data_IF_005605464639
#
_entry.id   IF_005605464639
#
_cell.length_a   1.000
_cell.length_b   1.000
_cell.length_c   1.000
_cell.angle_alpha   90.00
_cell.angle_beta   90.00
_cell.angle_gamma   90.00
#
_symmetry.space_group_name_H-M   'P 1'
#
loop_
_entity.id
_entity.type
_entity.pdbx_description
1 polymer ?
#
# COMPACT_ATOMS: atom_id res chain seq x y z
N UNK A 1 -40.25 -29.45 -21.66
CA UNK A 1 -40.07 -28.20 -20.74
C UNK A 1 -39.63 -28.74 -19.56
N UNK A 2 -38.27 -28.22 -19.89
CA UNK A 2 -37.48 -28.86 -18.33
C UNK A 2 -36.49 -27.44 -18.33
N UNK A 3 -36.82 -26.25 -17.22
CA UNK A 3 -35.95 -24.97 -17.07
C UNK A 3 -34.68 -25.99 -16.41
N UNK A 4 -33.89 -25.65 -16.64
CA UNK A 4 -32.07 -25.97 -15.93
C UNK A 4 -32.05 -24.54 -15.92
N UNK A 5 -32.36 -23.55 -15.61
CA UNK A 5 -31.92 -22.50 -14.61
C UNK A 5 -30.86 -22.93 -13.75
N UNK A 6 -29.53 -23.09 -14.23
CA UNK A 6 -28.48 -23.46 -12.60
C UNK A 6 -28.36 -22.17 -12.55
N UNK A 7 -29.03 -22.25 -11.11
CA UNK A 7 -28.06 -20.92 -10.22
C UNK A 7 -26.50 -21.33 -10.49
N UNK A 8 -26.36 -20.02 -10.99
CA UNK A 8 -24.93 -19.43 -10.85
C UNK A 8 -24.35 -19.32 -9.22
N UNK A 9 -22.96 -20.83 -8.70
CA UNK A 9 -22.75 -20.22 -7.40
C UNK A 9 -21.84 -18.93 -7.66
N UNK A 10 -22.75 -18.31 -6.61
CA UNK A 10 -22.50 -16.92 -5.85
C UNK A 10 -21.31 -17.26 -4.95
N UNK A 11 -20.17 -17.88 -5.39
CA UNK A 11 -18.70 -18.52 -4.79
C UNK A 11 -18.47 -17.33 -3.81
N UNK A 12 -18.45 -18.28 -2.39
CA UNK A 12 -17.68 -16.72 -1.70
C UNK A 12 -16.36 -16.64 -2.30
N UNK A 13 -16.01 -15.96 -3.05
CA UNK A 13 -14.57 -15.49 -3.73
C UNK A 13 -13.67 -14.86 -1.48
N UNK A 14 -12.59 -16.44 -1.45
CA UNK A 14 -11.52 -16.34 -0.63
C UNK A 14 -10.99 -14.96 -0.85
N UNK A 15 -10.77 -13.62 -0.33
CA UNK A 15 -9.43 -12.89 -0.90
C UNK A 15 -8.30 -13.30 -0.48
N UNK A 16 -7.61 -14.37 0.42
CA UNK A 16 -6.18 -14.83 0.22
C UNK A 16 -6.30 -15.51 -1.06
N UNK A 17 -7.19 -15.79 -1.99
CA UNK A 17 -7.23 -16.37 -2.98
C UNK A 17 -7.22 -16.00 -4.07
N UNK A 18 -7.65 -14.52 -3.89
CA UNK A 18 -7.50 -13.47 -5.26
C UNK A 18 -6.16 -12.75 -4.84
N UNK A 19 -6.12 -12.46 -3.61
CA UNK A 19 -4.47 -11.81 -3.23
C UNK A 19 -3.52 -12.60 -4.02
N UNK A 20 -3.41 -13.64 -4.28
CA UNK A 20 -2.30 -14.61 -4.73
C UNK A 20 -2.43 -14.46 -6.40
N UNK A 21 -3.23 -13.61 -6.44
CA UNK A 21 -3.12 -13.86 -7.53
C UNK A 21 -2.74 -12.26 -8.24
N UNK A 22 -3.03 -11.14 -7.66
CA UNK A 22 -3.07 -9.64 -7.43
C UNK A 22 -1.56 -9.38 -7.50
N UNK A 23 -0.96 -9.16 -8.78
CA UNK A 23 0.56 -8.43 -9.11
C UNK A 23 0.42 -6.91 -8.95
N UNK A 24 0.64 -6.18 -7.84
CA UNK A 24 0.73 -5.11 -7.37
C UNK A 24 1.84 -4.45 -5.79
N UNK A 25 2.56 -3.39 -7.03
CA UNK A 25 3.60 -2.50 -5.97
C UNK A 25 3.23 -1.32 -5.68
N UNK A 26 3.33 -0.83 -4.51
CA UNK A 26 3.33 0.65 -4.14
C UNK A 26 4.49 0.81 -4.06
N UNK A 27 5.07 1.53 -5.19
CA UNK A 27 6.65 2.57 -4.75
C UNK A 27 6.83 3.26 -4.12
N UNK A 28 5.68 3.88 -3.52
CA UNK A 28 5.71 4.85 -2.56
C UNK A 28 5.58 4.24 -1.23
N UNK A 29 4.95 3.66 -1.25
CA UNK A 29 4.95 2.74 0.06
C UNK A 29 6.26 1.81 0.60
N UNK A 30 6.94 1.52 -0.75
CA UNK A 30 8.33 1.11 -0.69
C UNK A 30 9.53 2.14 -0.17
N UNK A 31 9.46 2.93 -1.13
CA UNK A 31 10.12 4.09 -0.62
C UNK A 31 10.09 4.85 0.62
N UNK A 32 8.98 5.14 1.00
CA UNK A 32 9.09 5.50 2.14
C UNK A 32 9.30 4.70 3.68
N UNK A 33 8.85 3.82 3.20
CA UNK A 33 9.62 2.41 4.65
C UNK A 33 11.12 2.05 4.38
N UNK A 34 11.44 2.26 2.88
CA UNK A 34 13.00 2.37 3.03
C UNK A 34 14.04 3.86 3.57
N UNK A 35 12.72 4.79 3.62
CA UNK A 35 13.99 6.15 4.08
C UNK A 35 13.06 5.78 5.61
N UNK A 36 12.26 5.30 6.21
CA UNK A 36 11.72 5.73 7.74
C UNK A 36 12.73 4.55 8.79
N UNK A 37 13.28 3.53 7.90
CA UNK A 37 14.08 2.13 8.06
C UNK A 37 14.86 2.96 8.60
N UNK A 38 15.44 3.47 7.25
CA UNK A 38 17.09 4.34 7.42
C UNK A 38 17.44 5.01 8.04
N UNK A 39 16.95 5.84 8.45
CA UNK A 39 16.58 6.82 9.04
C UNK A 39 16.86 7.12 10.81
N UNK A 40 15.93 5.81 10.93
CA UNK A 40 15.65 5.24 12.48
C UNK A 40 17.03 4.56 12.83
N UNK A 41 17.48 4.00 11.76
CA UNK A 41 18.92 2.94 12.33
C UNK A 41 19.40 3.60 11.80
N UNK A 42 20.17 5.12 11.09
CA UNK A 42 21.10 5.71 11.43
C UNK A 42 20.87 7.03 12.46
N UNK A 43 20.04 6.77 12.82
CA UNK A 43 19.83 8.17 13.99
C UNK A 43 19.37 7.84 15.37
N UNK A 44 18.87 6.32 15.42
CA UNK A 44 18.23 5.74 16.90
C UNK A 44 18.77 4.55 17.02
N UNK A 45 19.59 4.50 16.87
CA UNK A 45 20.28 3.01 17.06
C UNK A 45 19.76 2.29 18.27
N UNK A 46 20.00 3.35 19.69
CA UNK A 46 19.98 2.91 20.77
C UNK A 46 18.53 2.80 21.29
N UNK A 47 17.91 3.64 20.55
CA UNK A 47 16.09 3.58 20.73
C UNK A 47 15.25 2.69 19.76
N UNK A 48 15.99 2.31 19.18
CA UNK A 48 14.93 1.47 17.79
C UNK A 48 13.74 1.15 18.25
N UNK A 49 13.85 -0.06 19.42
CA UNK A 49 12.98 -0.82 19.73
C UNK A 49 12.20 -0.03 20.27
N UNK A 50 11.93 1.44 20.57
CA UNK A 50 10.53 2.44 21.08
C UNK A 50 10.09 2.72 19.89
N UNK A 51 10.66 2.73 19.02
CA UNK A 51 10.01 3.44 17.78
C UNK A 51 9.65 2.36 16.40
N UNK A 52 8.38 2.54 16.16
CA UNK A 52 7.83 1.58 15.28
C UNK A 52 7.54 2.39 13.59
N UNK A 53 8.40 1.70 13.09
CA UNK A 53 8.71 1.51 11.78
C UNK A 53 7.57 2.37 10.92
N UNK A 54 6.44 1.26 11.27
CA UNK A 54 5.32 0.84 10.66
C UNK A 54 3.97 1.99 11.28
N UNK A 55 4.64 2.88 12.31
CA UNK A 55 3.65 4.16 12.64
C UNK A 55 4.55 5.31 11.89
N UNK A 56 5.39 5.37 11.88
CA UNK A 56 6.29 6.38 11.32
C UNK A 56 5.43 6.67 9.76
N UNK A 57 6.03 5.53 9.11
CA UNK A 57 5.39 5.15 7.53
C UNK A 57 3.95 5.71 7.39
N UNK A 58 3.11 5.14 8.33
CA UNK A 58 1.46 5.59 8.16
C UNK A 58 1.32 6.97 8.28
N UNK A 59 1.79 7.77 9.07
CA UNK A 59 1.98 9.13 9.36
C UNK A 59 2.39 9.85 8.14
N UNK A 60 3.05 9.17 7.63
CA UNK A 60 3.59 10.10 6.21
C UNK A 60 2.46 9.28 5.07
N UNK A 61 2.20 8.47 4.79
CA UNK A 61 1.78 7.56 4.02
C UNK A 61 -0.08 7.86 4.18
N UNK A 62 -0.69 8.66 4.88
CA UNK A 62 -1.78 8.89 5.40
C UNK A 62 -1.96 10.67 4.79
N UNK A 63 -0.91 10.96 4.66
CA UNK A 63 -1.61 12.75 3.70
C UNK A 63 -1.94 12.39 2.67
N UNK A 64 -2.54 13.44 2.43
CA UNK A 64 -3.07 13.94 0.92
C UNK A 64 -2.35 13.97 0.07
N UNK A 65 -1.46 14.82 0.41
CA UNK A 65 -0.20 15.09 -1.11
C UNK A 65 0.62 14.33 -1.10
N UNK A 66 0.66 13.04 -0.74
CA UNK A 66 1.04 11.63 -0.71
C UNK A 66 0.50 10.89 -2.07
N UNK A 67 1.07 10.57 -3.22
CA UNK A 67 0.85 10.22 -4.03
C UNK A 67 0.62 8.50 -3.85
N UNK A 68 -0.26 7.73 -4.25
CA UNK A 68 -0.33 6.38 -4.69
C UNK A 68 0.29 6.21 -5.83
N UNK A 69 0.96 5.59 -5.95
CA UNK A 69 2.18 5.21 -7.02
C UNK A 69 2.53 3.12 -7.51
N UNK A 70 0.82 2.98 -7.62
CA UNK A 70 0.83 1.50 -8.08
C UNK A 70 1.54 0.95 -9.53
N UNK A 71 2.33 -0.01 -9.68
CA UNK A 71 2.67 -0.60 -10.88
C UNK A 71 2.39 -2.37 -10.60
N UNK A 72 1.79 -2.88 -11.93
CA UNK A 72 1.82 -4.08 -12.42
C UNK A 72 2.83 -4.56 -12.98
N UNK A 73 4.17 -3.92 -13.16
CA UNK A 73 5.30 -4.72 -14.46
C UNK A 73 6.49 -3.69 -14.04
N UNK A 74 7.41 -4.58 -14.44
CA UNK A 74 8.64 -3.50 -14.41
C UNK A 74 8.80 -2.46 -15.29
N UNK A 75 8.63 -2.35 -16.38
CA UNK A 75 8.06 -0.52 -16.90
C UNK A 75 7.57 0.01 -16.12
N UNK A 76 6.48 -0.25 -15.80
CA UNK A 76 5.72 0.55 -14.58
C UNK A 76 6.22 1.01 -13.55
N UNK A 77 6.77 -0.26 -12.75
CA UNK A 77 7.59 0.64 -11.96
C UNK A 77 8.66 1.47 -11.75
N UNK A 78 9.73 1.55 -13.16
CA UNK A 78 10.39 2.25 -13.64
C UNK A 78 9.98 3.43 -13.28
N UNK A 79 8.17 3.62 -14.35
CA UNK A 79 7.90 4.96 -14.14
C UNK A 79 7.35 5.68 -13.03
N UNK A 80 7.00 4.39 -12.36
CA UNK A 80 6.53 5.25 -10.78
C UNK A 80 7.87 6.00 -10.13
N UNK A 81 9.25 5.08 -10.04
CA UNK A 81 10.45 5.04 -9.95
C UNK A 81 10.53 6.55 -10.07
N UNK A 82 10.67 7.06 -10.77
CA UNK A 82 10.91 8.04 -11.95
C UNK A 82 9.45 9.31 -11.05
N UNK A 83 8.83 9.20 -11.44
CA UNK A 83 7.68 9.83 -10.91
C UNK A 83 7.58 10.31 -9.38
N UNK A 84 8.04 9.48 -8.86
CA UNK A 84 8.68 9.60 -6.98
C UNK A 84 9.20 10.23 -6.99
N UNK A 85 10.54 10.19 -7.97
CA UNK A 85 11.60 11.19 -7.86
C UNK A 85 11.51 12.51 -8.30
N UNK A 86 10.51 12.49 -8.98
CA UNK A 86 10.25 14.28 -9.56
C UNK A 86 9.55 14.75 -8.72
N UNK A 87 8.92 14.06 -8.11
CA UNK A 87 7.59 14.86 -6.53
C UNK A 87 8.54 15.22 -5.18
N UNK A 88 9.41 13.98 -4.95
CA UNK A 88 10.10 14.11 -3.51
C UNK A 88 11.48 14.43 -3.44
N UNK A 89 12.25 14.38 -4.56
CA UNK A 89 13.80 14.40 -5.21
C UNK A 89 14.46 13.11 -5.34
N UNK A 90 15.71 13.25 -5.82
CA UNK A 90 16.38 12.08 -5.89
C UNK A 90 16.83 11.76 -4.22
N UNK A 91 16.69 10.04 -4.31
CA UNK A 91 16.62 9.23 -3.22
C UNK A 91 15.93 9.50 -2.09
N UNK A 92 14.42 10.13 -2.60
CA UNK A 92 13.37 10.33 -1.63
C UNK A 92 13.73 11.39 -0.27
N UNK A 93 15.00 12.46 -0.95
CA UNK A 93 15.42 13.38 -0.04
C UNK A 93 14.36 14.28 0.94
N UNK A 94 13.36 14.69 0.15
CA UNK A 94 12.03 15.22 0.81
C UNK A 94 11.49 14.42 2.15
N UNK A 95 11.84 13.47 1.83
CA UNK A 95 10.58 12.11 2.51
C UNK A 95 11.42 12.07 3.67
N UNK A 96 12.90 11.94 3.31
CA UNK A 96 13.95 11.88 4.66
C UNK A 96 14.24 13.33 5.05
N UNK A 97 14.89 14.18 4.75
CA UNK A 97 14.67 15.25 5.31
C UNK A 97 13.42 16.23 6.00
N UNK A 98 12.30 15.79 5.63
CA UNK A 98 11.40 16.82 6.14
C UNK A 98 9.78 15.66 6.98
N UNK A 99 9.88 14.72 5.95
CA UNK A 99 8.80 14.26 6.45
C UNK A 99 9.13 12.86 7.60
N UNK A 100 10.28 12.54 7.50
CA UNK A 100 10.38 11.26 8.51
C UNK A 100 10.76 12.47 10.06
N UNK A 101 11.48 13.13 9.88
CA UNK A 101 11.70 13.84 11.25
C UNK A 101 10.47 14.77 11.95
N UNK A 102 9.27 14.88 10.79
CA UNK A 102 8.31 15.75 11.34
C UNK A 102 7.45 14.07 11.97
N UNK A 103 7.16 13.72 11.14
CA UNK A 103 6.34 11.99 11.98
C UNK A 103 7.30 11.36 12.62
N UNK A 104 8.28 11.24 13.00
CA UNK A 104 9.00 10.97 14.54
C UNK A 104 8.65 11.93 15.65
N UNK A 105 8.55 13.20 15.50
CA UNK A 105 8.60 14.05 16.34
C UNK A 105 6.99 13.87 16.51
N UNK A 106 6.14 14.11 15.86
CA UNK A 106 4.56 13.34 16.41
C UNK A 106 4.51 12.60 17.01
N UNK A 107 5.17 11.47 17.07
CA UNK A 107 4.84 9.83 17.74
C UNK A 107 5.59 10.01 18.79
N UNK A 108 7.15 10.63 18.49
CA UNK A 108 7.83 10.99 20.14
C UNK A 108 6.78 11.68 21.06
N UNK A 109 6.14 12.95 21.21
CA UNK A 109 5.67 13.77 21.57
C UNK A 109 4.53 13.29 21.97
N UNK A 110 3.96 11.97 20.83
CA UNK A 110 1.97 11.46 21.96
C UNK A 110 2.32 10.05 22.54
N UNK A 111 4.11 9.81 22.40
CA UNK A 111 4.00 8.29 22.89
C UNK A 111 5.26 8.20 24.49
N UNK A 112 5.95 9.86 24.41
CA UNK A 112 7.28 9.29 25.33
C UNK A 112 7.14 10.45 26.52
N UNK A 113 7.14 9.92 27.82
CA UNK A 113 7.62 10.87 29.26
C UNK A 113 8.10 11.87 28.77
N UNK A 114 7.98 12.70 29.13
CA UNK A 114 8.96 13.95 29.10
C UNK A 114 10.48 14.19 29.12
N UNK A 115 11.02 12.96 30.26
CA UNK A 115 12.10 13.00 30.27
C UNK A 115 13.24 12.20 29.24
N UNK A 116 12.63 11.09 28.01
CA UNK A 116 12.58 10.48 27.31
C UNK A 116 13.09 11.49 26.33
N UNK A 117 12.11 12.57 26.11
CA UNK A 117 12.18 13.60 24.78
C UNK A 117 13.42 14.23 25.05
N UNK A 118 14.01 14.75 26.31
CA UNK A 118 15.67 14.78 26.36
C UNK A 118 16.79 14.55 25.56
N UNK A 119 16.85 13.37 26.08
CA UNK A 119 17.65 12.24 25.60
C UNK A 119 17.86 11.90 24.55
N UNK A 120 16.75 11.71 23.57
CA UNK A 120 16.37 11.41 22.35
C UNK A 120 16.75 13.16 21.69
N UNK A 121 16.45 14.17 21.83
CA UNK A 121 16.98 15.72 21.55
C UNK A 121 18.29 15.50 21.25
N UNK A 122 19.17 15.01 22.90
CA UNK A 122 20.67 14.89 22.70
C UNK A 122 20.78 13.55 21.33
N UNK A 123 20.91 12.70 21.39
CA UNK A 123 20.92 11.76 20.69
C UNK A 123 21.14 11.52 18.87
N UNK A 124 19.84 12.80 18.68
CA UNK A 124 19.59 13.77 17.29
C UNK A 124 21.38 14.39 16.99
N UNK A 125 21.92 15.05 17.65
CA UNK A 125 22.80 16.13 17.99
C UNK A 125 24.17 15.29 17.25
N UNK A 126 24.24 14.38 17.89
CA UNK A 126 25.41 13.50 18.05
C UNK A 126 25.85 12.20 17.25
N UNK A 127 24.78 11.88 16.43
CA UNK A 127 24.79 10.48 15.14
C UNK A 127 25.33 11.16 13.72
N UNK A 128 26.68 10.52 13.29
CA UNK A 128 27.20 10.85 11.56
C UNK A 128 27.72 9.22 11.72
N UNK A 129 26.97 8.34 11.02
CA UNK A 129 27.26 7.61 10.17
C UNK A 129 26.02 6.76 9.25
N UNK A 130 25.92 6.67 8.16
CA UNK A 130 24.90 6.31 7.52
C UNK A 130 25.89 4.93 6.95
N UNK A 131 25.02 3.58 7.21
CA UNK A 131 25.40 2.41 7.15
C UNK A 131 24.02 2.29 6.01
N UNK A 132 24.31 1.86 5.07
CA UNK A 132 23.33 1.60 3.62
C UNK A 132 22.80 0.27 4.30
N UNK A 133 21.51 -0.21 3.70
CA UNK A 133 20.65 -0.93 4.33
C UNK A 133 20.75 -1.74 3.08
N UNK A 134 20.66 -2.79 2.96
CA UNK A 134 21.19 -4.45 2.24
C UNK A 134 19.66 -4.28 1.67
N UNK A 135 19.71 -4.82 0.39
CA UNK A 135 18.58 -5.25 -0.62
C UNK A 135 17.52 -5.71 -0.05
N UNK A 136 18.55 -7.66 0.36
CA UNK A 136 17.79 -8.02 1.42
C UNK A 136 16.95 -8.36 2.70
N UNK A 137 17.99 -7.34 3.47
CA UNK A 137 16.82 -6.97 4.21
C UNK A 137 15.84 -5.75 4.70
N UNK A 138 15.79 -5.27 3.29
CA UNK A 138 14.53 -4.70 3.09
C UNK A 138 13.42 -5.53 2.98
N UNK A 139 13.56 -6.46 2.31
CA UNK A 139 12.51 -7.56 1.55
C UNK A 139 12.14 -8.07 2.58
N UNK A 140 12.71 -8.32 3.86
CA UNK A 140 12.10 -9.31 5.12
C UNK A 140 11.14 -7.90 5.64
N UNK A 141 11.89 -6.94 6.02
CA UNK A 141 11.30 -5.98 6.51
C UNK A 141 10.13 -5.26 6.12
N UNK A 142 9.88 -5.13 4.52
CA UNK A 142 8.68 -5.22 3.98
C UNK A 142 7.46 -6.10 3.84
N UNK A 143 8.43 -7.36 4.01
CA UNK A 143 7.29 -8.51 4.42
C UNK A 143 6.64 -8.40 6.04
N UNK A 144 7.46 -8.27 6.86
CA UNK A 144 7.16 -8.60 8.18
C UNK A 144 6.25 -7.01 8.81
N UNK A 145 6.93 -5.82 8.39
CA UNK A 145 6.03 -5.04 9.04
C UNK A 145 4.67 -4.76 8.66
N UNK A 146 4.10 -4.62 9.97
CA UNK A 146 2.79 -4.69 10.40
C UNK A 146 1.96 -3.27 9.72
N UNK A 147 1.52 -2.93 8.71
CA UNK A 147 1.08 -1.67 7.73
C UNK A 147 0.19 -2.30 7.06
N UNK A 148 -0.71 -1.65 6.78
CA UNK A 148 -1.86 -2.32 5.69
C UNK A 148 -2.57 -1.04 5.05
N UNK A 149 -2.63 -0.69 3.50
CA UNK A 149 -3.69 0.01 2.91
C UNK A 149 -4.83 -0.36 3.03
N UNK A 150 -5.59 -0.06 3.39
CA UNK A 150 -7.20 -0.39 3.77
C UNK A 150 -7.79 -0.34 2.58
N UNK A 151 -7.63 0.79 1.76
CA UNK A 151 -8.32 1.07 0.20
C UNK A 151 -7.55 0.33 -1.01
N UNK A 152 -6.11 -0.29 -0.48
CA UNK A 152 -5.87 -1.49 -1.39
C UNK A 152 -6.79 -2.39 -0.98
N UNK A 153 -7.54 -3.06 -0.29
CA UNK A 153 -7.85 -3.85 0.25
C UNK A 153 -9.42 -3.84 -0.08
N UNK A 154 -10.06 -2.92 0.30
CA UNK A 154 -11.13 -2.42 -0.43
C UNK A 154 -11.71 -2.63 -1.91
N UNK A 155 -10.13 -1.91 -2.67
CA UNK A 155 -10.74 -1.70 -3.91
C UNK A 155 -10.36 -2.93 -4.58
N UNK A 156 -9.56 -4.06 -4.32
CA UNK A 156 -9.23 -5.21 -4.71
C UNK A 156 -10.66 -6.07 -4.61
N UNK A 157 -11.17 -5.88 -3.48
CA UNK A 157 -12.69 -6.79 -3.03
C UNK A 157 -13.56 -6.00 -4.13
N UNK A 158 -13.57 -4.72 -4.26
CA UNK A 158 -15.06 -4.08 -5.38
C UNK A 158 -14.37 -4.01 -6.66
N UNK A 159 -13.62 -4.33 -6.75
CA UNK A 159 -12.99 -4.84 -8.20
C UNK A 159 -13.26 -6.26 -8.86
N UNK A 160 -13.29 -6.65 -8.07
CA UNK A 160 -13.53 -8.30 -8.21
C UNK A 160 -15.27 -8.56 -8.43
N UNK A 161 -15.67 -7.76 -7.33
CA UNK A 161 -17.04 -8.06 -7.41
C UNK A 161 -17.67 -7.21 -8.74
N UNK A 162 -17.69 -6.16 -9.06
CA UNK A 162 -17.68 -5.85 -10.14
C UNK A 162 -17.21 -6.18 -11.34
N UNK A 163 -16.07 -6.77 -11.83
CA UNK A 163 -15.70 -7.46 -13.01
C UNK A 163 -16.59 -8.68 -12.63
N UNK A 164 -16.85 -9.95 -11.72
CA UNK A 164 -17.81 -10.36 -11.38
C UNK A 164 -19.42 -10.35 -12.67
N UNK A 165 -19.90 -9.59 -11.29
CA UNK A 165 -20.92 -8.73 -11.71
C UNK A 165 -21.27 -8.58 -12.93
N UNK A 166 -20.76 -7.68 -13.79
CA UNK A 166 -20.67 -6.81 -15.18
C UNK A 166 -20.27 -7.71 -16.42
N UNK A 167 -19.02 -8.63 -16.41
CA UNK A 167 -18.40 -9.01 -17.05
C UNK A 167 -18.00 -10.71 -16.43
N UNK A 168 -19.12 -11.30 -16.18
CA UNK A 168 -18.76 -12.95 -15.74
C UNK A 168 -18.14 -13.36 -17.01
N UNK A 169 -18.31 -13.54 -18.68
CA UNK A 169 -18.16 -14.00 -19.45
C UNK A 169 -16.62 -13.77 -19.66
N UNK A 170 -16.19 -12.52 -19.16
CA UNK A 170 -15.31 -11.96 -19.61
C UNK A 170 -13.66 -12.10 -18.16
N UNK A 171 -14.24 -12.42 -17.32
CA UNK A 171 -13.18 -12.32 -15.92
C UNK A 171 -11.55 -12.86 -16.01
N UNK A 172 -11.70 -13.72 -17.24
CA UNK A 172 -10.46 -14.29 -17.46
C UNK A 172 -9.46 -13.54 -18.67
N UNK A 173 -9.86 -12.54 -19.06
CA UNK A 173 -9.81 -11.49 -20.15
C UNK A 173 -9.56 -9.72 -19.45
N UNK A 174 -10.10 -9.51 -18.28
CA UNK A 174 -9.63 -8.60 -17.57
C UNK A 174 -8.21 -9.09 -16.78
N UNK A 175 -7.70 -7.69 -16.69
CA UNK A 175 -6.55 -8.62 -15.70
C UNK A 175 -6.84 -7.33 -14.42
N UNK A 176 -7.27 -8.13 -13.38
CA UNK A 176 -7.56 -7.57 -12.27
C UNK A 176 -6.13 -6.51 -11.47
N UNK A 177 -5.32 -7.01 -11.54
CA UNK A 177 -3.75 -6.55 -11.24
C UNK A 177 -3.73 -4.54 -12.05
N UNK A 178 -4.34 -4.76 -12.84
CA UNK A 178 -4.09 -3.41 -14.14
C UNK A 178 -5.75 -2.73 -13.25
N UNK A 179 -6.42 -3.23 -13.30
CA UNK A 179 -7.56 -2.39 -12.51
C UNK A 179 -7.62 -1.80 -11.34
N UNK A 180 -7.02 -2.66 -10.15
CA UNK A 180 -6.39 -2.32 -9.50
C UNK A 180 -5.32 -1.06 -9.19
N UNK A 181 -4.04 -1.30 -9.75
CA UNK A 181 -3.34 -0.50 -9.97
C UNK A 181 -4.04 1.22 -10.50
N UNK A 182 -4.81 1.52 -12.00
CA UNK A 182 -5.48 2.35 -12.38
C UNK A 182 -6.44 3.10 -11.05
N UNK A 183 -7.24 1.78 -10.77
CA UNK A 183 -8.14 2.99 -9.31
C UNK A 183 -7.12 3.38 -8.69
N UNK A 184 -6.18 2.49 -7.62
CA UNK A 184 -5.72 3.06 -6.73
C UNK A 184 -4.95 4.22 -6.68
N UNK A 185 -4.10 4.35 -8.34
CA UNK A 185 -3.75 5.74 -8.90
C UNK A 185 -4.49 6.88 -9.29
N UNK A 186 -5.60 6.58 -8.91
CA UNK A 186 -6.79 7.54 -9.43
C UNK A 186 -6.64 8.77 -8.33
N UNK A 187 -6.90 9.92 -8.59
CA UNK A 187 -6.82 11.46 -7.72
C UNK A 187 -7.71 11.00 -6.61
N UNK A 188 -8.64 10.63 -6.79
CA UNK A 188 -9.47 10.45 -5.73
C UNK A 188 -9.52 9.35 -4.66
N UNK A 189 -8.41 8.53 -4.80
CA UNK A 189 -8.39 7.70 -3.91
C UNK A 189 -7.62 8.11 -2.76
N UNK A 190 -7.78 8.24 -1.69
CA UNK A 190 -7.01 8.31 -0.86
C UNK A 190 -6.21 6.78 -0.22
N UNK A 191 -5.23 7.33 0.63
CA UNK A 191 -4.33 5.88 0.91
C UNK A 191 -4.43 5.89 2.74
N UNK A 192 -5.03 5.31 3.30
CA UNK A 192 -5.79 4.69 4.33
C UNK A 192 -5.05 3.48 5.01
N UNK A 193 -3.66 4.06 5.34
CA UNK A 193 -2.89 3.11 6.07
C UNK A 193 -3.11 2.51 7.66
N UNK A 194 -3.20 1.83 8.26
CA UNK A 194 -3.44 1.04 9.23
C UNK A 194 -1.91 0.76 9.74
N UNK A 195 -1.71 0.47 11.23
CA UNK A 195 -0.80 -0.41 11.87
C UNK A 195 -1.15 -1.20 12.80
N UNK A 196 -2.75 -1.43 13.32
CA UNK A 196 -3.24 -2.33 13.88
C UNK A 196 -4.45 -3.12 13.19
N UNK A 197 -5.30 -3.77 13.77
CA UNK A 197 -6.46 -4.47 13.12
C UNK A 197 -7.84 -3.07 13.63
N UNK A 198 -7.31 -2.79 14.90
CA UNK A 198 -8.50 -1.81 15.28
C UNK A 198 -8.70 -0.37 14.90
N UNK A 199 -7.69 0.16 14.47
CA UNK A 199 -7.08 1.06 13.01
C UNK A 199 -7.73 0.65 11.68
N UNK A 200 -7.27 -0.77 11.35
CA UNK A 200 -8.05 -1.14 10.12
C UNK A 200 -9.56 -0.61 9.94
N UNK A 201 -10.00 -1.83 10.98
CA UNK A 201 -11.31 -1.40 11.34
C UNK A 201 -12.28 0.06 11.30
N UNK A 202 -11.69 0.89 12.12
CA UNK A 202 -11.77 2.14 11.95
C UNK A 202 -11.27 2.97 10.53
N UNK A 203 -10.91 2.81 9.82
CA UNK A 203 -10.36 3.12 8.88
C UNK A 203 -11.20 2.74 7.51
N UNK A 204 -11.64 1.01 7.67
CA UNK A 204 -12.63 0.35 6.89
C UNK A 204 -13.97 0.98 7.25
N UNK A 205 -14.41 1.36 8.30
CA UNK A 205 -15.28 2.32 8.30
C UNK A 205 -15.24 3.77 7.68
N UNK A 206 -14.65 4.41 7.89
CA UNK A 206 -14.33 5.45 7.28
C UNK A 206 -14.46 5.31 5.48
N UNK A 207 -13.74 4.67 5.30
CA UNK A 207 -13.88 3.96 3.49
C UNK A 207 -14.93 3.68 2.94
N UNK A 208 -16.10 3.23 3.77
CA UNK A 208 -17.27 2.93 3.47
C UNK A 208 -18.35 4.19 3.73
N UNK A 209 -18.06 5.12 4.55
CA UNK A 209 -18.90 6.16 4.59
C UNK A 209 -18.11 6.93 4.01
N UNK A 210 -17.18 7.85 3.82
CA UNK A 210 -16.84 8.61 3.48
C UNK A 210 -16.19 8.67 1.29
N UNK A 211 -15.48 7.31 0.99
CA UNK A 211 -15.00 6.92 0.11
C UNK A 211 -15.44 6.06 -1.12
N UNK A 212 -16.36 4.79 -0.72
CA UNK A 212 -16.49 3.55 -1.42
C UNK A 212 -17.71 4.29 -2.69
N UNK A 213 -18.21 4.96 -2.36
CA UNK A 213 -19.41 5.26 -3.62
C UNK A 213 -18.55 6.14 -4.71
N UNK A 214 -17.53 6.76 -4.59
CA UNK A 214 -16.85 7.62 -5.73
C UNK A 214 -15.71 6.78 -6.02
N UNK A 215 -15.28 5.89 -5.34
CA UNK A 215 -14.08 5.00 -5.82
C UNK A 215 -14.99 3.86 -6.73
N UNK A 216 -16.20 3.26 -6.46
CA UNK A 216 -16.83 2.25 -6.67
C UNK A 216 -17.48 3.05 -8.72
N UNK A 217 -17.49 4.06 -8.72
CA UNK A 217 -17.82 4.87 -9.39
C UNK A 217 -16.23 4.67 -10.99
N UNK A 218 -15.31 5.00 -10.11
CA UNK A 218 -13.92 5.34 -10.91
C UNK A 218 -13.70 3.52 -11.36
N UNK A 219 -14.16 2.33 -10.11
CA UNK A 219 -13.71 0.82 -10.56
C UNK A 219 -14.53 0.56 -11.56
N UNK A 220 -16.08 1.50 -11.88
CA UNK A 220 -16.69 1.00 -13.31
C UNK A 220 -16.64 1.28 -14.51
N UNK A 221 -15.55 2.96 -14.21
CA UNK A 221 -15.09 3.29 -15.73
C UNK A 221 -14.09 2.24 -16.04
N UNK A 222 -13.06 2.04 -15.06
CA UNK A 222 -11.67 1.22 -15.48
C UNK A 222 -12.06 0.10 -15.46
N UNK A 223 -12.89 -0.94 -15.13
CA UNK A 223 -13.29 -1.71 -15.56
C UNK A 223 -14.06 -1.77 -16.94
N UNK A 224 -14.81 -0.97 -17.43
CA UNK A 224 -15.75 -0.73 -18.87
C UNK A 224 -14.53 -0.65 -19.85
N UNK A 225 -13.40 0.58 -19.32
CA UNK A 225 -12.27 0.66 -20.45
C UNK A 225 -11.24 -0.64 -20.15
N UNK A 226 -11.26 -1.15 -19.64
CA UNK A 226 -9.92 -2.43 -19.56
C UNK A 226 -10.94 -3.11 -20.69
N UNK A 227 -12.48 -3.52 -20.45
CA UNK A 227 -12.77 -4.98 -21.03
C UNK A 227 -13.40 -4.31 -22.44
N UNK A 228 -13.36 -2.83 -22.92
CA UNK A 228 -13.43 -2.68 -24.26
C UNK A 228 -12.37 -2.66 -24.99
N UNK A 229 -10.98 -1.80 -24.24
CA UNK A 229 -9.79 -1.99 -24.71
C UNK A 229 -9.23 -3.22 -24.93
N UNK A 230 -9.82 -4.16 -24.45
CA UNK A 230 -8.99 -5.33 -24.36
C UNK A 230 -7.46 -5.24 -23.49
N UNK A 231 -7.38 -6.29 -22.97
CA UNK A 231 -5.69 -6.30 -22.01
C UNK A 231 -4.71 -6.25 -22.74
N UNK A 232 -4.89 -5.51 -24.19
CA UNK A 232 -3.57 -5.10 -25.32
C UNK A 232 -2.67 -4.36 -24.35
N UNK A 233 -3.30 -3.66 -23.82
CA UNK A 233 -2.50 -2.67 -22.73
C UNK A 233 -1.99 -3.28 -21.29
N UNK A 234 -2.22 -5.06 -21.24
CA UNK A 234 -2.03 -5.48 -19.55
C UNK A 234 -0.35 -5.68 -19.70
N UNK A 235 0.28 -4.57 -18.46
CA UNK A 235 1.79 -4.77 -18.57
C UNK A 235 2.26 -6.10 -18.14
N UNK A 236 1.17 -7.21 -17.58
CA UNK A 236 1.25 -8.45 -17.44
C UNK A 236 2.36 -9.31 -17.53
N UNK A 237 2.87 -9.35 -18.94
CA UNK A 237 4.21 -9.81 -19.73
C UNK A 237 5.56 -10.07 -18.52
N UNK A 238 5.78 -9.02 -17.72
CA UNK A 238 7.06 -8.85 -16.96
C UNK A 238 6.39 -8.50 -15.35
N UNK A 239 5.84 -9.85 -14.69
CA UNK A 239 5.54 -9.79 -13.73
C UNK A 239 6.75 -9.16 -12.66
N UNK A 240 6.48 -7.90 -11.76
CA UNK A 240 6.93 -8.32 -10.73
C UNK A 240 6.78 -9.49 -9.43
N UNK A 241 7.38 -10.18 -9.19
CA UNK A 241 7.08 -11.40 -8.24
C UNK A 241 6.69 -10.31 -6.82
N UNK A 242 6.05 -10.56 -6.31
CA UNK A 242 5.24 -9.54 -5.29
C UNK A 242 5.53 -9.96 -3.88
N UNK A 243 6.24 -9.51 -3.20
CA UNK A 243 7.04 -9.27 -1.79
C UNK A 243 5.42 -8.81 -1.49
N UNK A 244 4.34 -8.09 -1.96
CA UNK A 244 3.52 -7.26 -1.10
C UNK A 244 2.79 -8.60 -0.77
N UNK A 245 2.78 -10.21 -1.91
CA UNK A 245 1.76 -10.87 -1.56
C UNK A 245 1.97 -11.31 -0.48
N UNK A 246 3.03 -11.75 0.40
CA UNK A 246 3.18 -12.50 1.56
C UNK A 246 3.24 -11.49 2.69
N UNK A 247 2.98 -10.36 2.47
CA UNK A 247 2.95 -9.17 3.64
C UNK A 247 1.12 -9.12 3.58
N UNK A 248 0.40 -9.09 2.42
CA UNK A 248 -1.28 -9.37 2.33
C UNK A 248 -1.91 -10.45 3.39
N UNK A 249 -0.81 -11.87 2.54
CA UNK A 249 -1.62 -13.33 3.46
C UNK A 249 -1.37 -13.05 4.69
N UNK A 250 -0.73 -12.30 4.94
CA UNK A 250 -0.13 -12.47 6.68
C UNK A 250 -1.28 -11.44 6.79
N UNK A 251 -1.57 -10.05 6.91
CA UNK A 251 -2.39 -9.73 7.50
C UNK A 251 -4.01 -9.89 7.44
N UNK A 252 -4.08 -10.53 6.06
CA UNK A 252 -5.43 -10.86 6.06
C UNK A 252 -5.45 -12.04 6.90
N UNK A 253 -4.86 -12.82 6.98
CA UNK A 253 -4.94 -14.10 8.21
C UNK A 253 -4.62 -13.47 9.94
N UNK A 254 -4.18 -12.76 10.11
CA UNK A 254 -3.28 -12.28 11.62
C UNK A 254 -4.76 -11.06 11.92
N UNK A 255 -5.46 -10.27 11.11
CA UNK A 255 -6.38 -9.13 11.77
C UNK A 255 -7.78 -9.64 11.23
N UNK A 256 -8.08 -10.76 10.38
CA UNK A 256 -9.32 -11.58 9.86
C UNK A 256 -10.17 -10.85 8.82
N UNK A 257 -9.34 -9.96 7.92
CA UNK A 257 -9.65 -8.77 7.00
C UNK A 257 -10.79 -9.08 6.24
#
# INVERSE_FOLDING_TARGET
>A
MHDFLGEVPTGHIDLIDVLADIRLINVTEIKIIQEVVSFIDTHYQEHKSMISPAKVAALILNRDDIPNLYATSFRGHNNQVLEFQNKFGINGFKIREKLVPWALDKIIRSGLPQSLTQDLAMAINTSRSASPLDDENLLEILATINLANVAEFQVIKDAVKCVNSKYPNAVRRINLSDVCALVLNHDVVTSLYATSEEEYNQLKTTYINEYQTQIDEVIVQIVDKIHKEGSEYSFSHDSLVAVNFQRRKKLTKFWNI
#
